data_IF_410893356402
#
_entry.id   IF_410893356402
#
_cell.length_a   1.000
_cell.length_b   1.000
_cell.length_c   1.000
_cell.angle_alpha   90.00
_cell.angle_beta   90.00
_cell.angle_gamma   90.00
#
_symmetry.space_group_name_H-M   'P 1'
#
loop_
_entity.id
_entity.type
_entity.pdbx_description
1 polymer ?
#
# COMPACT_ATOMS: atom_id res chain seq x y z
N UNK A 1 9.51 -40.45 6.44
CA UNK A 1 8.32 -40.02 7.35
C UNK A 1 7.68 -38.66 6.28
N UNK A 2 6.22 -38.36 5.68
CA UNK A 2 6.27 -37.50 4.68
C UNK A 2 6.15 -36.64 5.80
N UNK A 3 6.17 -34.83 5.23
CA UNK A 3 5.91 -33.84 6.25
C UNK A 3 4.84 -33.40 6.28
N UNK A 4 4.05 -33.33 7.28
CA UNK A 4 2.28 -32.55 7.52
C UNK A 4 2.29 -31.32 6.09
N UNK A 5 1.22 -31.46 5.50
CA UNK A 5 0.71 -30.12 4.66
C UNK A 5 1.49 -28.99 5.06
N UNK A 6 0.90 -28.70 6.24
CA UNK A 6 1.00 -27.28 6.88
C UNK A 6 2.41 -26.97 6.96
N UNK A 7 3.30 -28.23 7.05
CA UNK A 7 4.90 -27.59 7.19
C UNK A 7 5.19 -27.72 5.58
N UNK A 8 5.01 -28.42 4.92
CA UNK A 8 5.07 -28.16 3.06
C UNK A 8 4.86 -26.74 2.86
N UNK A 9 3.68 -26.37 3.30
CA UNK A 9 2.71 -25.10 2.99
C UNK A 9 3.54 -23.69 3.22
N UNK A 10 4.61 -23.77 4.33
CA UNK A 10 5.23 -23.14 5.11
C UNK A 10 6.51 -23.31 4.28
N UNK A 11 7.29 -24.03 4.13
CA UNK A 11 8.36 -24.15 3.34
C UNK A 11 9.48 -24.04 4.11
N UNK A 12 9.10 -24.33 5.42
CA UNK A 12 10.17 -24.44 6.57
C UNK A 12 11.05 -25.45 5.95
N UNK A 13 12.28 -25.37 5.21
CA UNK A 13 13.11 -26.46 5.12
C UNK A 13 14.43 -26.23 6.02
N UNK A 14 14.90 -27.12 6.34
CA UNK A 14 16.34 -27.32 7.20
C UNK A 14 17.00 -26.30 7.21
N UNK A 15 17.09 -25.78 5.86
CA UNK A 15 18.39 -24.72 5.49
C UNK A 15 17.74 -23.30 6.34
N UNK A 16 16.80 -22.92 6.07
CA UNK A 16 16.02 -22.33 6.43
C UNK A 16 15.79 -21.62 7.77
N UNK A 17 15.66 -22.58 8.90
CA UNK A 17 16.05 -23.06 9.98
C UNK A 17 16.80 -22.78 10.66
N UNK A 18 18.05 -23.25 9.70
CA UNK A 18 19.41 -23.73 10.60
C UNK A 18 19.87 -21.81 10.34
N UNK A 19 19.52 -21.26 9.21
CA UNK A 19 19.95 -19.64 8.51
C UNK A 19 19.46 -19.00 10.02
N UNK A 20 18.34 -19.02 10.70
CA UNK A 20 17.28 -18.52 11.23
C UNK A 20 17.84 -18.76 12.88
N UNK A 21 18.55 -19.95 13.44
CA UNK A 21 18.73 -20.37 14.56
C UNK A 21 20.03 -19.71 14.76
N UNK A 22 21.22 -20.25 14.10
CA UNK A 22 22.16 -19.18 13.53
C UNK A 22 22.17 -18.05 13.87
N UNK A 23 21.38 -16.76 13.09
CA UNK A 23 21.33 -15.91 13.38
C UNK A 23 20.59 -15.30 14.36
N UNK A 24 19.84 -16.10 15.80
CA UNK A 24 19.69 -15.15 16.60
C UNK A 24 20.67 -15.97 17.66
N UNK A 25 21.12 -16.92 17.46
CA UNK A 25 22.40 -17.10 18.53
C UNK A 25 23.43 -16.09 18.27
N UNK A 26 23.84 -15.93 16.93
CA UNK A 26 24.75 -14.63 16.76
C UNK A 26 24.21 -12.95 17.16
N UNK A 27 22.84 -12.99 17.41
CA UNK A 27 22.75 -12.03 17.72
C UNK A 27 22.47 -11.62 19.15
N UNK A 28 22.54 -13.05 19.94
CA UNK A 28 22.52 -12.94 20.89
C UNK A 28 24.07 -12.99 21.86
N UNK A 29 24.67 -13.31 20.75
CA UNK A 29 26.14 -13.41 21.28
C UNK A 29 26.45 -11.62 21.25
N UNK A 30 26.07 -11.14 19.76
CA UNK A 30 26.31 -9.72 20.01
C UNK A 30 26.20 -8.23 20.67
N UNK A 31 24.61 -9.31 21.39
CA UNK A 31 23.54 -8.24 22.79
C UNK A 31 24.94 -8.77 24.14
N UNK A 32 25.22 -9.68 24.04
CA UNK A 32 26.05 -9.75 25.02
C UNK A 32 27.08 -8.91 25.39
N UNK A 33 28.07 -8.45 24.51
CA UNK A 33 29.21 -7.39 23.51
C UNK A 33 28.49 -6.43 23.57
N UNK A 34 27.63 -5.68 23.86
CA UNK A 34 26.86 -4.73 23.52
C UNK A 34 26.73 -3.96 22.48
N UNK A 35 26.86 -4.81 21.47
CA UNK A 35 26.86 -4.50 19.75
C UNK A 35 25.23 -4.91 19.46
N UNK A 36 25.12 -3.30 18.23
CA UNK A 36 23.68 -3.36 17.74
C UNK A 36 23.45 -4.02 16.79
N UNK A 37 21.88 -4.77 16.43
CA UNK A 37 21.99 -5.65 15.49
C UNK A 37 22.14 -5.44 14.13
N UNK A 38 22.44 -6.33 13.59
CA UNK A 38 22.89 -6.09 12.03
C UNK A 38 22.12 -7.09 10.86
N UNK A 39 22.14 -6.77 9.89
CA UNK A 39 21.24 -7.44 8.55
C UNK A 39 21.83 -8.69 8.00
N UNK A 40 21.24 -9.53 8.26
CA UNK A 40 21.45 -10.93 7.89
C UNK A 40 21.00 -10.80 6.44
N UNK A 41 21.63 -11.25 5.07
CA UNK A 41 21.12 -11.57 3.79
C UNK A 41 20.27 -10.68 3.51
N UNK A 42 20.71 -9.27 3.80
CA UNK A 42 19.74 -7.85 3.62
C UNK A 42 18.60 -7.77 4.34
N UNK A 43 18.04 -8.51 5.37
CA UNK A 43 16.93 -8.54 6.44
C UNK A 43 17.34 -8.24 7.91
N UNK A 44 16.98 -7.92 8.36
CA UNK A 44 16.48 -7.46 9.99
C UNK A 44 16.55 -8.93 10.61
N UNK A 45 16.90 -9.17 11.89
CA UNK A 45 16.86 -10.05 12.73
C UNK A 45 15.45 -10.41 13.39
N UNK A 46 14.46 -10.70 13.40
CA UNK A 46 12.91 -11.32 13.43
C UNK A 46 12.87 -12.46 14.84
N UNK A 47 12.00 -12.48 15.84
CA UNK A 47 11.92 -12.97 16.32
C UNK A 47 10.07 -13.86 15.96
N UNK A 48 10.20 -15.02 15.54
CA UNK A 48 9.20 -15.45 15.00
C UNK A 48 8.26 -16.07 16.12
N UNK A 49 6.85 -16.17 16.08
CA UNK A 49 5.68 -16.18 17.25
C UNK A 49 4.89 -17.45 16.06
N UNK A 50 4.82 -18.53 16.77
CA UNK A 50 3.84 -19.12 16.14
C UNK A 50 3.87 -19.70 14.76
N UNK A 51 5.44 -19.36 14.28
CA UNK A 51 5.32 -19.83 12.80
C UNK A 51 5.22 -18.58 11.47
N UNK A 52 4.89 -17.46 12.55
CA UNK A 52 4.99 -15.92 11.82
C UNK A 52 6.60 -15.19 11.71
N UNK A 53 6.53 -14.82 10.55
CA UNK A 53 8.27 -14.64 10.26
C UNK A 53 7.68 -13.00 11.03
N UNK A 54 7.22 -12.08 10.94
CA UNK A 54 7.28 -10.64 11.36
C UNK A 54 5.47 -10.48 11.96
N UNK A 55 5.56 -10.69 13.49
CA UNK A 55 3.90 -11.15 13.59
C UNK A 55 3.35 -9.36 13.63
N UNK A 56 4.41 -8.40 14.31
CA UNK A 56 3.33 -6.66 14.00
C UNK A 56 3.10 -6.29 12.62
N UNK A 57 3.81 -6.86 11.70
CA UNK A 57 4.13 -6.10 10.14
C UNK A 57 2.56 -7.58 9.69
N UNK A 58 2.25 -8.03 9.82
CA UNK A 58 1.12 -8.96 9.49
C UNK A 58 0.16 -8.49 10.33
N UNK A 59 0.05 -7.98 11.55
CA UNK A 59 -1.43 -7.72 11.83
C UNK A 59 -1.28 -6.28 12.10
N UNK A 60 -0.33 -5.12 11.22
CA UNK A 60 -0.34 -4.06 10.91
C UNK A 60 -0.86 -3.94 9.77
N UNK A 61 -0.34 -4.82 8.55
CA UNK A 61 -1.10 -5.23 7.69
C UNK A 61 -2.46 -5.60 7.39
N UNK A 62 -3.11 -6.59 7.86
CA UNK A 62 -4.25 -7.07 8.08
C UNK A 62 -5.57 -6.11 8.65
N UNK A 63 -5.10 -5.08 9.55
CA UNK A 63 -5.63 -3.87 9.58
C UNK A 63 -5.72 -3.06 8.98
N UNK A 64 -4.52 -2.58 7.90
CA UNK A 64 -4.69 -1.88 6.49
C UNK A 64 -5.36 -2.31 5.58
N UNK A 65 -5.62 -3.50 5.16
CA UNK A 65 -6.62 -4.30 4.54
C UNK A 65 -8.13 -4.09 5.28
N UNK A 66 -8.23 -3.95 6.48
CA UNK A 66 -9.52 -3.68 6.84
C UNK A 66 -10.12 -2.78 6.52
N UNK A 67 -9.15 -1.39 6.89
CA UNK A 67 -9.30 -0.17 6.89
C UNK A 67 -9.77 0.36 5.32
N UNK A 68 -9.15 -0.22 4.01
CA UNK A 68 -9.52 -0.52 2.50
C UNK A 68 -10.76 -0.99 2.73
N UNK A 69 -10.91 -2.22 2.88
CA UNK A 69 -12.43 -2.77 2.91
C UNK A 69 -13.06 -1.85 3.56
N UNK A 70 -13.27 -1.42 4.84
CA UNK A 70 -14.53 -0.45 5.56
C UNK A 70 -14.45 0.93 5.06
N UNK A 71 -13.22 1.42 4.38
CA UNK A 71 -13.71 2.93 3.47
C UNK A 71 -14.17 2.59 2.18
N UNK A 72 -14.04 1.80 0.66
CA UNK A 72 -14.73 1.01 0.07
C UNK A 72 -15.80 0.61 0.20
N UNK A 73 -16.65 0.05 1.42
CA UNK A 73 -17.80 -0.33 1.17
C UNK A 73 -18.40 0.77 2.08
N UNK A 74 -17.59 1.96 2.68
CA UNK A 74 -18.25 3.11 3.18
C UNK A 74 -18.57 3.99 1.68
N UNK A 75 -17.63 4.09 0.90
CA UNK A 75 -17.87 4.84 -0.11
C UNK A 75 -19.12 4.05 -1.35
N UNK A 76 -19.09 2.82 -1.59
CA UNK A 76 -19.89 2.03 -1.99
C UNK A 76 -21.45 2.22 -1.52
N UNK A 77 -21.20 2.66 -0.24
CA UNK A 77 -22.71 2.84 0.79
C UNK A 77 -23.16 4.05 -0.08
N UNK A 78 -22.55 4.87 0.33
CA UNK A 78 -22.65 6.56 -0.17
C UNK A 78 -22.67 6.50 -1.41
N UNK A 79 -22.40 6.13 -2.37
CA UNK A 79 -22.37 6.30 -3.75
C UNK A 79 -24.38 5.49 -4.38
N UNK A 80 -24.39 4.58 -3.72
CA UNK A 80 -25.67 3.86 -4.35
C UNK A 80 -27.18 3.98 -3.22
N UNK A 81 -26.21 4.28 -2.50
CA UNK A 81 -28.05 4.19 -1.19
C UNK A 81 -27.82 5.48 -0.88
N UNK A 82 -27.22 6.69 -0.29
CA UNK A 82 -26.95 8.00 -0.02
C UNK A 82 -26.95 9.10 -0.74
N UNK A 83 -26.50 9.30 -1.95
CA UNK A 83 -26.39 10.11 -2.92
C UNK A 83 -27.52 9.64 -4.26
N UNK A 84 -27.81 10.61 -4.94
CA UNK A 84 -28.77 10.25 -5.65
C UNK A 84 -28.32 10.04 -6.88
N UNK A 85 -29.13 8.96 -7.76
CA UNK A 85 -28.50 8.35 -8.93
C UNK A 85 -29.00 9.16 -10.11
N UNK A 86 -28.35 8.78 -11.35
CA UNK A 86 -28.78 8.90 -12.68
C UNK A 86 -30.14 7.96 -13.10
N UNK A 87 -30.89 8.16 -13.99
CA UNK A 87 -31.71 7.34 -14.79
C UNK A 87 -31.40 6.31 -15.33
N UNK A 88 -29.91 5.91 -15.66
CA UNK A 88 -29.28 4.38 -15.75
C UNK A 88 -28.98 3.91 -14.50
N UNK A 89 -29.61 4.64 -13.05
CA UNK A 89 -28.57 3.98 -11.78
C UNK A 89 -27.17 3.85 -11.68
N UNK A 90 -26.64 5.12 -12.55
CA UNK A 90 -25.20 4.95 -12.45
C UNK A 90 -25.22 6.20 -11.39
N UNK A 91 -23.96 6.32 -10.40
CA UNK A 91 -23.63 7.16 -9.71
C UNK A 91 -23.57 8.97 -10.63
N UNK A 92 -23.78 9.82 -9.50
CA UNK A 92 -23.58 11.20 -10.47
C UNK A 92 -21.60 11.56 -10.39
N UNK A 93 -21.02 10.95 -9.64
CA UNK A 93 -19.95 10.61 -9.63
C UNK A 93 -18.72 10.70 -10.61
N UNK A 94 -17.87 10.78 -11.32
CA UNK A 94 -17.52 10.42 -12.49
C UNK A 94 -16.63 10.18 -12.34
N UNK A 95 -15.71 10.11 -10.72
CA UNK A 95 -14.57 9.32 -10.70
C UNK A 95 -15.00 7.70 -10.02
N UNK A 96 -16.30 7.69 -9.42
CA UNK A 96 -16.87 6.28 -9.31
C UNK A 96 -16.33 5.02 -9.38
N UNK A 97 -15.89 4.57 -10.62
CA UNK A 97 -15.31 3.44 -10.95
C UNK A 97 -13.62 3.60 -10.75
N UNK A 98 -12.60 4.92 -10.42
CA UNK A 98 -11.22 4.88 -10.38
C UNK A 98 -11.54 4.02 -9.37
N UNK A 99 -12.39 4.84 -7.93
CA UNK A 99 -12.26 4.48 -6.49
C UNK A 99 -12.38 2.96 -6.20
N UNK A 100 -13.49 2.79 -7.16
CA UNK A 100 -13.47 1.31 -6.63
C UNK A 100 -12.47 0.29 -7.01
N UNK A 101 -11.81 0.24 -8.31
CA UNK A 101 -10.29 -0.43 -8.52
C UNK A 101 -9.57 0.14 -7.71
N UNK A 102 -9.12 1.18 -7.30
CA UNK A 102 -8.51 1.54 -6.29
C UNK A 102 -8.75 0.80 -4.72
N UNK A 103 -9.54 0.62 -4.57
CA UNK A 103 -10.21 0.01 -3.68
C UNK A 103 -9.85 -1.86 -3.67
N UNK A 104 -10.25 -2.38 -4.71
CA UNK A 104 -9.68 -3.24 -4.72
C UNK A 104 -8.16 -4.06 -5.03
N UNK A 105 -7.53 -2.78 -5.44
CA UNK A 105 -5.89 -2.97 -5.70
C UNK A 105 -5.44 -2.88 -4.67
N UNK A 106 -6.07 -2.13 -3.54
CA UNK A 106 -5.34 -1.77 -2.32
C UNK A 106 -5.73 -2.62 -1.49
N UNK A 107 -7.02 -3.28 -1.51
CA UNK A 107 -6.82 -4.78 -0.69
C UNK A 107 -6.06 -5.67 -1.20
N UNK A 108 -5.92 -5.81 -2.23
CA UNK A 108 -5.08 -6.77 -2.95
C UNK A 108 -3.40 -6.88 -2.24
N UNK A 109 -2.96 -5.59 -2.33
CA UNK A 109 -1.60 -5.34 -1.85
C UNK A 109 -1.43 -5.31 -0.70
N UNK A 110 -2.31 -4.98 0.40
CA UNK A 110 -2.47 -5.32 1.68
C UNK A 110 -2.46 -6.84 1.93
N UNK A 111 -3.40 -7.85 1.29
CA UNK A 111 -3.47 -9.09 1.33
C UNK A 111 -2.21 -9.65 0.97
N UNK A 112 -1.26 -8.79 0.32
CA UNK A 112 0.07 -10.06 0.09
C UNK A 112 1.09 -9.33 0.75
N UNK A 113 0.89 -8.09 1.37
CA UNK A 113 1.89 -7.38 2.10
C UNK A 113 1.86 -8.68 3.93
N UNK A 114 0.59 -9.05 4.23
CA UNK A 114 0.46 -9.90 5.17
C UNK A 114 0.66 -11.21 5.06
N UNK A 115 0.70 -11.52 3.88
CA UNK A 115 0.69 -13.12 3.59
C UNK A 115 2.88 -12.91 3.33
N UNK A 116 3.16 -12.06 2.86
CA UNK A 116 4.89 -12.02 2.92
C UNK A 116 5.23 -12.19 4.02
N UNK A 117 4.54 -10.96 4.89
CA UNK A 117 4.90 -10.44 6.61
C UNK A 117 4.79 -12.01 7.54
N UNK A 118 3.94 -12.59 6.70
CA UNK A 118 3.45 -14.15 7.49
C UNK A 118 4.99 -15.07 6.96
N UNK A 119 5.19 -15.05 5.58
CA UNK A 119 6.09 -16.30 5.20
C UNK A 119 6.69 -15.55 3.81
N UNK A 120 8.09 -15.38 4.58
CA UNK A 120 9.01 -15.02 2.90
C UNK A 120 9.81 -16.30 2.61
N UNK A 121 9.22 -16.20 1.06
CA UNK A 121 9.31 -17.16 0.07
C UNK A 121 9.58 -16.31 -1.12
N UNK A 122 9.88 -16.58 -2.19
CA UNK A 122 10.44 -15.63 -3.10
C UNK A 122 9.23 -15.42 -4.05
N UNK A 123 8.04 -16.67 -3.92
CA UNK A 123 6.77 -16.27 -4.64
C UNK A 123 5.65 -15.35 -3.59
N UNK A 124 6.13 -15.19 -2.45
CA UNK A 124 5.06 -14.56 -1.75
C UNK A 124 5.82 -12.75 -1.74
N UNK A 125 7.32 -12.67 -1.68
CA UNK A 125 8.09 -11.12 -2.02
C UNK A 125 7.60 -10.67 -3.15
N UNK A 126 7.97 -11.38 -3.99
CA UNK A 126 7.37 -11.07 -5.66
C UNK A 126 6.20 -10.75 -5.66
N UNK A 127 5.15 -11.25 -5.13
CA UNK A 127 3.21 -10.84 -5.24
C UNK A 127 3.66 -10.26 -4.08
N UNK A 128 4.12 -9.46 -3.00
CA UNK A 128 3.72 -8.46 -1.77
C UNK A 128 4.60 -7.14 -3.18
N UNK A 129 5.53 -7.44 -3.33
CA UNK A 129 6.25 -6.24 -4.25
C UNK A 129 5.29 -5.68 -5.62
N UNK A 130 5.08 -6.77 -6.29
CA UNK A 130 4.43 -6.42 -7.74
C UNK A 130 2.82 -5.75 -7.63
N UNK A 131 2.33 -6.22 -6.34
CA UNK A 131 0.86 -5.75 -6.09
C UNK A 131 0.99 -4.52 -5.59
N UNK A 132 2.25 -4.07 -4.79
CA UNK A 132 2.58 -2.48 -4.05
C UNK A 132 3.26 -1.77 -5.50
N UNK A 133 3.84 -2.41 -6.35
CA UNK A 133 3.69 -1.80 -7.69
C UNK A 133 2.33 -0.88 -8.20
N UNK A 134 1.90 -2.17 -8.33
CA UNK A 134 0.76 -1.72 -9.35
C UNK A 134 -0.48 -0.98 -8.27
N UNK A 135 -0.29 -1.08 -7.25
CA UNK A 135 -1.29 -0.13 -6.03
C UNK A 135 -0.22 1.18 -6.15
N UNK A 136 0.99 2.02 -6.26
CA UNK A 136 1.21 3.10 -6.30
C UNK A 136 1.23 3.52 -7.93
N UNK A 137 1.25 2.41 -8.85
CA UNK A 137 1.01 2.66 -10.33
C UNK A 137 0.18 3.28 -10.76
N UNK A 138 -1.52 2.52 -9.98
CA UNK A 138 -2.65 2.93 -10.32
C UNK A 138 -3.18 4.23 -9.43
N UNK A 139 -2.57 4.27 -8.35
CA UNK A 139 -2.76 5.84 -7.47
C UNK A 139 -2.00 7.02 -7.89
N UNK A 140 -0.74 6.44 -8.83
CA UNK A 140 -0.43 7.55 -9.43
C UNK A 140 -1.42 8.34 -10.66
N UNK A 141 -1.93 7.08 -11.61
CA UNK A 141 -2.90 7.44 -12.34
C UNK A 141 -4.21 8.34 -11.82
N UNK A 142 -4.50 7.86 -11.05
CA UNK A 142 -5.95 8.09 -10.67
C UNK A 142 -5.43 9.73 -9.50
N UNK A 143 -4.29 9.88 -9.10
CA UNK A 143 -3.54 11.50 -8.76
C UNK A 143 -3.98 12.26 -9.99
N UNK A 144 -3.96 11.91 -11.09
CA UNK A 144 -3.70 12.97 -12.17
C UNK A 144 -4.98 12.61 -12.96
N UNK A 145 -5.47 11.80 -12.79
CA UNK A 145 -7.19 12.25 -13.44
C UNK A 145 -7.97 12.77 -13.14
N UNK A 146 -7.61 12.66 -11.37
CA UNK A 146 -8.82 13.31 -10.53
C UNK A 146 -8.08 14.88 -10.29
N UNK A 147 -7.26 14.63 -10.14
CA UNK A 147 -6.28 16.08 -9.71
C UNK A 147 -6.43 17.26 -10.79
N UNK A 148 -6.39 17.05 -12.09
CA UNK A 148 -6.60 17.26 -13.33
C UNK A 148 -7.88 17.81 -14.10
N UNK A 149 -9.29 17.16 -12.99
CA UNK A 149 -10.08 16.78 -13.85
C UNK A 149 -10.52 16.35 -15.14
N UNK A 150 -10.04 15.19 -15.37
CA UNK A 150 -9.78 15.02 -16.48
C UNK A 150 -11.11 13.63 -16.91
N UNK A 151 -11.75 13.89 -17.55
CA UNK A 151 -13.20 13.62 -17.54
C UNK A 151 -13.70 12.72 -18.91
N UNK A 152 -13.16 12.93 -20.31
CA UNK A 152 -12.59 12.53 -21.33
C UNK A 152 -12.32 11.29 -21.77
N UNK A 153 -12.72 10.58 -21.91
CA UNK A 153 -12.37 9.18 -21.69
C UNK A 153 -11.32 8.53 -22.94
N UNK A 154 -10.80 9.22 -23.49
CA UNK A 154 -10.07 9.60 -24.85
C UNK A 154 -8.52 9.82 -23.62
N UNK A 155 -8.69 10.69 -23.42
CA UNK A 155 -7.86 11.88 -22.42
C UNK A 155 -7.63 11.03 -21.46
N UNK A 156 -8.44 10.27 -20.40
CA UNK A 156 -8.22 9.00 -19.62
C UNK A 156 -7.04 7.99 -20.25
N UNK A 157 -7.49 7.40 -21.42
CA UNK A 157 -6.50 6.31 -21.91
C UNK A 157 -5.13 6.80 -21.96
N UNK A 158 -5.10 8.11 -22.86
CA UNK A 158 -3.73 8.82 -23.02
C UNK A 158 -2.77 8.81 -22.10
N UNK A 159 -3.35 9.19 -20.93
CA UNK A 159 -2.37 9.05 -19.99
C UNK A 159 -2.46 7.85 -18.62
N UNK A 160 -3.46 7.09 -19.00
CA UNK A 160 -3.30 5.79 -17.92
C UNK A 160 -2.45 4.76 -18.46
N UNK A 161 -2.69 4.78 -20.31
CA UNK A 161 -1.81 3.42 -20.46
C UNK A 161 -0.35 3.69 -21.02
N UNK A 162 0.61 5.06 -21.28
CA UNK A 162 1.86 4.76 -20.95
C UNK A 162 2.31 4.20 -19.05
N UNK A 163 1.85 4.68 -18.40
CA UNK A 163 1.99 4.44 -16.70
C UNK A 163 1.64 3.38 -16.46
N UNK A 164 0.32 2.36 -17.33
CA UNK A 164 -0.13 0.79 -17.23
C UNK A 164 1.26 0.54 -17.74
N UNK A 165 1.73 0.49 -18.90
CA UNK A 165 2.73 0.05 -19.65
C UNK A 165 4.06 -0.45 -18.52
N UNK A 166 4.14 1.06 -18.37
CA UNK A 166 5.72 1.28 -17.47
C UNK A 166 5.57 0.47 -16.54
N UNK A 167 3.97 0.06 -15.44
CA UNK A 167 3.86 -0.17 -14.64
C UNK A 167 4.22 -1.98 -14.46
N UNK A 168 3.45 -2.51 -15.56
CA UNK A 168 3.29 -3.94 -16.30
C UNK A 168 5.10 -4.32 -16.52
N UNK A 169 5.68 -3.36 -17.12
CA UNK A 169 7.07 -3.56 -17.38
C UNK A 169 7.68 -4.03 -16.34
N UNK A 170 7.75 -2.96 -15.28
CA UNK A 170 8.33 -2.79 -13.96
C UNK A 170 7.77 -4.46 -13.25
N UNK A 171 6.86 -5.01 -13.41
CA UNK A 171 6.29 -5.66 -12.65
C UNK A 171 6.68 -7.18 -13.37
N UNK A 172 6.94 -7.16 -14.91
CA UNK A 172 7.45 -8.23 -15.71
C UNK A 172 8.93 -8.51 -15.45
N UNK A 173 9.75 -7.08 -14.87
CA UNK A 173 11.10 -7.56 -14.58
C UNK A 173 11.35 -7.81 -12.96
N UNK A 174 10.54 -7.76 -12.24
CA UNK A 174 10.68 -7.89 -10.79
C UNK A 174 10.56 -9.31 -10.51
N UNK A 175 9.65 -10.31 -11.60
CA UNK A 175 9.01 -11.15 -11.48
C UNK A 175 9.66 -12.59 -12.33
N UNK A 176 10.41 -12.61 -13.64
CA UNK A 176 11.12 -12.58 -14.55
C UNK A 176 12.60 -12.56 -14.56
N UNK A 177 13.09 -11.18 -14.36
CA UNK A 177 14.59 -11.40 -14.48
C UNK A 177 15.17 -10.70 -13.49
N UNK A 178 15.00 -9.83 -12.30
CA UNK A 178 15.78 -9.51 -11.04
C UNK A 178 15.53 -8.97 -10.23
N UNK A 179 14.67 -9.69 -9.40
CA UNK A 179 14.05 -8.83 -7.96
C UNK A 179 15.16 -8.06 -7.46
N UNK A 180 15.52 -6.56 -7.68
CA UNK A 180 16.39 -5.54 -6.91
C UNK A 180 15.51 -5.08 -6.40
N UNK A 181 15.75 -5.23 -4.86
CA UNK A 181 15.14 -4.43 -4.01
C UNK A 181 15.44 -2.71 -4.07
N UNK A 182 16.54 -2.66 -4.00
CA UNK A 182 17.08 -0.91 -3.95
C UNK A 182 16.27 -0.44 -5.53
N UNK A 183 16.35 -1.20 -6.42
CA UNK A 183 16.16 -0.68 -7.99
C UNK A 183 14.62 -0.28 -7.57
N UNK A 184 13.63 -1.52 -6.97
CA UNK A 184 12.10 -1.38 -6.58
C UNK A 184 11.94 -0.16 -5.59
N UNK A 185 12.54 0.06 -4.84
CA UNK A 185 12.43 1.02 -3.63
C UNK A 185 12.47 2.37 -4.39
N UNK A 186 13.76 2.51 -5.43
CA UNK A 186 13.62 3.51 -6.35
C UNK A 186 12.26 4.22 -7.37
N UNK A 187 11.75 3.07 -7.87
CA UNK A 187 10.80 3.31 -8.72
C UNK A 187 9.76 3.70 -7.79
N UNK A 188 9.09 2.57 -6.68
CA UNK A 188 8.12 2.70 -5.70
C UNK A 188 7.90 4.27 -5.17
N UNK A 189 9.20 4.65 -5.18
CA UNK A 189 9.61 5.99 -4.16
C UNK A 189 9.10 7.21 -5.36
N UNK A 190 9.38 6.80 -6.62
CA UNK A 190 9.38 7.65 -7.23
C UNK A 190 8.02 8.25 -7.49
N UNK A 191 7.21 7.34 -7.65
CA UNK A 191 6.33 7.10 -7.85
C UNK A 191 5.19 7.51 -6.55
N UNK A 192 5.23 7.26 -5.50
CA UNK A 192 4.76 7.58 -4.49
C UNK A 192 5.09 9.12 -4.14
N UNK A 193 6.46 9.67 -3.97
CA UNK A 193 7.01 11.30 -4.22
C UNK A 193 5.87 11.71 -5.61
N UNK A 194 5.54 11.75 -6.75
CA UNK A 194 5.07 12.07 -7.76
C UNK A 194 3.67 12.45 -7.55
N UNK A 195 3.22 11.20 -6.54
CA UNK A 195 1.29 11.32 -6.66
C UNK A 195 1.49 12.54 -5.28
N UNK A 196 1.96 12.30 -4.40
CA UNK A 196 2.06 13.50 -3.14
C UNK A 196 2.15 14.78 -3.62
N UNK A 197 3.03 15.24 -4.56
CA UNK A 197 3.39 16.43 -5.33
C UNK A 197 1.94 16.98 -6.25
N UNK A 198 1.43 15.94 -6.48
CA UNK A 198 0.30 16.05 -7.20
C UNK A 198 -0.70 16.65 -6.53
N UNK A 199 -1.23 15.67 -5.23
CA UNK A 199 -2.17 15.87 -4.59
C UNK A 199 -1.96 17.33 -3.74
N UNK A 200 -1.09 17.40 -3.37
CA UNK A 200 -0.09 18.86 -2.59
C UNK A 200 -0.32 19.53 -3.21
N UNK A 201 -0.05 20.17 -4.91
CA UNK A 201 -0.72 20.87 -5.73
C UNK A 201 -2.11 21.17 -5.50
N UNK A 202 -2.48 20.24 -5.95
CA UNK A 202 -4.59 19.96 -5.91
C UNK A 202 -5.08 20.83 -4.35
N UNK A 203 -4.49 20.37 -3.44
CA UNK A 203 -4.96 20.76 -2.12
C UNK A 203 -4.44 22.26 -1.96
N UNK A 204 -3.17 22.97 -2.53
CA UNK A 204 -3.30 23.83 -2.56
C UNK A 204 -3.36 25.16 -3.51
N UNK A 205 -4.03 24.64 -4.64
CA UNK A 205 -5.04 25.32 -5.67
C UNK A 205 -6.33 25.44 -5.47
N UNK A 206 -7.10 24.06 -4.57
CA UNK A 206 -8.61 23.59 -5.03
C UNK A 206 -9.10 24.52 -3.38
N UNK A 207 -10.15 25.17 -3.61
CA UNK A 207 -11.17 25.35 -2.34
C UNK A 207 -11.89 24.30 -2.21
N UNK A 208 -11.65 23.03 -2.21
CA UNK A 208 -12.50 21.77 -1.86
C UNK A 208 -12.73 21.92 -0.33
N UNK A 209 -13.57 21.73 0.77
CA UNK A 209 -13.68 22.34 1.75
C UNK A 209 -12.92 20.85 2.82
N UNK A 210 -12.86 19.55 2.02
CA UNK A 210 -12.10 18.85 2.82
C UNK A 210 -10.87 18.86 2.65
N UNK A 211 -9.86 19.83 1.89
CA UNK A 211 -8.90 19.91 1.66
C UNK A 211 -7.36 20.28 2.68
N UNK A 212 -8.16 20.18 3.49
CA UNK A 212 -7.59 19.77 5.26
C UNK A 212 -7.04 17.98 4.96
N UNK A 213 -7.98 17.48 4.54
CA UNK A 213 -8.04 15.91 5.14
C UNK A 213 -6.57 15.24 4.04
N UNK A 214 -6.87 15.88 2.70
CA UNK A 214 -5.54 15.81 1.94
C UNK A 214 -4.25 16.40 2.25
N UNK A 215 -4.34 17.56 2.88
CA UNK A 215 -2.94 18.04 4.05
C UNK A 215 -2.51 16.92 4.88
N UNK A 216 -3.34 16.30 5.68
CA UNK A 216 -2.75 15.50 6.46
C UNK A 216 -2.57 14.07 5.54
N UNK A 217 -3.18 13.72 5.12
CA UNK A 217 -2.80 12.29 4.17
C UNK A 217 -1.50 12.78 3.09
N UNK A 218 -0.63 13.98 2.69
CA UNK A 218 0.00 14.23 1.92
C UNK A 218 1.54 14.43 3.35
N UNK A 219 1.12 14.97 3.99
CA UNK A 219 2.53 15.81 5.19
C UNK A 219 3.05 13.83 5.95
N UNK A 220 1.17 13.21 6.32
CA UNK A 220 1.55 12.04 6.82
C UNK A 220 2.06 11.06 5.88
N UNK A 221 1.46 10.45 4.86
CA UNK A 221 2.38 10.11 3.99
C UNK A 221 3.95 10.48 3.38
N UNK A 222 4.30 11.82 3.40
CA UNK A 222 5.59 12.20 3.61
C UNK A 222 6.68 12.04 4.48
N UNK A 223 6.21 12.04 5.57
CA UNK A 223 6.57 11.38 7.35
C UNK A 223 6.74 9.90 6.99
N UNK A 224 5.42 8.98 6.78
CA UNK A 224 5.99 7.36 6.71
C UNK A 224 6.76 7.35 5.66
N UNK A 225 7.31 8.17 4.32
CA UNK A 225 7.79 7.50 3.59
C UNK A 225 9.82 7.49 4.58
N UNK A 226 9.57 8.55 5.12
CA UNK A 226 10.90 8.92 5.75
C UNK A 226 11.18 7.07 7.15
N UNK A 227 10.17 6.56 7.29
CA UNK A 227 10.29 5.29 8.05
C UNK A 227 10.68 4.70 7.50
N UNK A 228 10.35 4.61 6.07
CA UNK A 228 10.82 3.47 5.15
C UNK A 228 12.23 3.70 4.40
N UNK A 229 13.21 5.01 4.47
CA UNK A 229 14.29 5.25 4.61
C UNK A 229 15.21 5.04 5.47
N UNK A 230 14.77 5.36 6.44
CA UNK A 230 15.58 5.36 7.94
C UNK A 230 15.61 4.00 8.42
N UNK A 231 14.63 2.92 8.01
CA UNK A 231 15.22 1.32 8.44
C UNK A 231 15.86 0.60 9.22
N UNK A 232 15.18 1.18 10.47
CA UNK A 232 16.04 0.98 11.53
C UNK A 232 15.54 -0.76 12.11
N UNK A 233 16.64 -1.47 13.09
CA UNK A 233 16.14 -2.88 13.07
C UNK A 233 15.02 -2.99 14.54
N UNK A 234 14.92 -3.93 14.28
CA UNK A 234 13.43 -4.46 15.49
C UNK A 234 13.40 -4.29 16.91
N UNK A 235 12.90 -3.25 17.25
CA UNK A 235 12.46 -3.38 19.11
C UNK A 235 12.27 -4.48 19.40
N UNK A 236 13.25 -5.29 20.36
CA UNK A 236 12.44 -6.13 21.08
C UNK A 236 12.34 -7.66 19.91
N UNK A 237 12.98 -7.15 18.74
CA UNK A 237 12.90 -8.52 17.76
C UNK A 237 11.11 -8.37 16.80
N UNK A 238 10.65 -7.50 16.78
CA UNK A 238 9.56 -7.75 16.62
C UNK A 238 8.96 -6.26 16.15
N UNK A 239 9.37 -5.10 15.94
CA UNK A 239 8.77 -4.14 15.69
C UNK A 239 9.81 -2.90 15.02
N UNK A 240 10.10 -2.87 13.87
CA UNK A 240 10.98 -2.44 13.44
C UNK A 240 10.65 -1.54 12.33
N UNK A 241 11.12 -0.26 11.75
CA UNK A 241 10.75 1.00 10.68
C UNK A 241 9.39 0.50 9.96
N UNK A 242 9.91 -0.85 9.50
CA UNK A 242 8.47 -0.94 7.91
C UNK A 242 7.86 -1.18 9.08
N UNK A 243 6.92 -2.05 10.11
CA UNK A 243 5.88 -2.05 10.69
C UNK A 243 5.62 -0.93 11.42
N UNK A 244 6.50 0.17 11.34
CA UNK A 244 5.65 1.36 12.54
C UNK A 244 5.00 2.32 10.89
N UNK A 245 5.74 1.77 9.77
CA UNK A 245 5.18 2.42 8.66
C UNK A 245 3.71 2.07 8.18
N UNK A 246 3.61 0.63 8.28
CA UNK A 246 2.31 0.23 8.32
C UNK A 246 1.68 0.79 9.38
N UNK A 247 1.71 0.63 10.80
CA UNK A 247 1.01 1.57 11.69
C UNK A 247 0.74 2.61 11.02
N UNK A 248 1.33 3.90 10.37
CA UNK A 248 0.90 4.94 10.23
C UNK A 248 0.49 5.32 9.15
N UNK A 249 -0.08 4.36 8.25
CA UNK A 249 -0.86 4.38 7.29
C UNK A 249 -2.29 3.93 7.62
N UNK A 250 -2.44 3.07 8.74
CA UNK A 250 -3.81 3.21 8.94
C UNK A 250 -4.67 4.06 9.48
N UNK A 251 -4.21 5.46 10.18
CA UNK A 251 -5.52 6.29 10.54
C UNK A 251 -4.98 7.33 8.69
N UNK A 252 -4.34 7.26 8.24
CA UNK A 252 -4.01 7.97 7.17
C UNK A 252 -5.07 7.04 5.96
N UNK A 253 -5.64 5.64 5.95
CA UNK A 253 -5.86 5.63 4.95
C UNK A 253 -7.98 5.62 5.26
N UNK A 254 -7.29 5.90 6.31
CA UNK A 254 -9.06 6.06 7.36
C UNK A 254 -9.33 7.57 6.62
N UNK A 255 -8.59 8.76 6.72
CA UNK A 255 -8.81 10.09 6.21
C UNK A 255 -9.08 9.60 4.46
N UNK A 256 -8.17 9.09 4.09
CA UNK A 256 -8.07 8.86 2.71
C UNK A 256 -8.95 8.87 2.08
N UNK A 257 -9.92 7.60 2.69
CA UNK A 257 -11.36 7.12 2.18
C UNK A 257 -12.49 8.34 2.62
N UNK A 258 -12.57 9.14 3.97
CA UNK A 258 -12.82 10.15 4.50
C UNK A 258 -12.93 11.59 3.18
N UNK A 259 -12.04 11.46 2.54
CA UNK A 259 -11.59 12.78 1.73
C UNK A 259 -12.52 12.39 0.46
N UNK A 260 -12.53 10.79 0.05
CA UNK A 260 -13.11 10.49 -1.43
C UNK A 260 -14.49 10.37 -1.22
N UNK A 261 -15.12 10.16 0.35
CA UNK A 261 -16.33 10.52 0.30
C UNK A 261 -16.76 11.61 0.02
N UNK A 262 -16.43 12.49 1.28
CA UNK A 262 -16.68 13.98 1.01
C UNK A 262 -16.37 14.60 -0.61
N UNK A 263 -15.54 14.36 -1.45
CA UNK A 263 -15.75 14.63 -2.62
C UNK A 263 -16.66 14.38 -3.86
N UNK A 264 -16.64 12.56 -3.83
CA UNK A 264 -18.17 12.55 -4.11
C UNK A 264 -18.89 12.99 -4.00
N UNK A 265 -19.39 13.72 -2.37
CA UNK A 265 -21.20 14.71 -1.87
C UNK A 265 -20.67 15.67 -2.45
N UNK A 266 -19.20 16.64 -2.61
CA UNK A 266 -19.26 17.71 -2.90
C UNK A 266 -19.68 17.73 -4.76
N UNK A 267 -18.82 16.77 -5.12
CA UNK A 267 -19.29 16.53 -6.91
C UNK A 267 -20.47 16.55 -7.50
N UNK A 268 -21.27 15.14 -6.64
CA UNK A 268 -22.48 15.09 -7.09
C UNK A 268 -23.12 15.99 -6.46
N UNK A 269 -23.25 17.26 -5.62
CA UNK A 269 -24.31 18.63 -5.31
C UNK A 269 -23.99 19.43 -6.05
N UNK A 270 -22.66 19.71 -6.93
CA UNK A 270 -22.18 20.60 -7.55
C UNK A 270 -22.87 20.36 -9.09
N UNK A 271 -22.95 18.99 -9.78
CA UNK A 271 -23.44 18.54 -11.12
C UNK A 271 -25.05 19.02 -10.81
N UNK A 272 -26.07 17.95 -9.46
CA UNK A 272 -27.06 18.50 -9.40
C UNK A 272 -27.85 20.05 -9.78
N UNK A 273 -26.76 21.15 -8.92
CA UNK A 273 -26.99 22.48 -8.66
C UNK A 273 -26.62 22.69 -10.22
N UNK A 274 -26.16 22.54 -11.40
CA UNK A 274 -26.18 23.05 -12.41
C UNK A 274 -27.15 22.33 -13.64
N UNK A 275 -27.61 20.80 -13.35
CA UNK A 275 -28.82 20.23 -13.86
C UNK A 275 -29.73 21.34 -13.62
N UNK A 276 -30.13 21.92 -12.50
CA UNK A 276 -31.51 22.87 -12.20
C UNK A 276 -31.26 24.02 -13.07
#
# INVERSE_FOLDING_TARGET
>A
MQEPLYLRWKQWDCQSDCRYHCMLDREKERESFGHGPVKYHGKWPFKRVYGIQEPASVALSALNLAMHFHGWLSFFILLYYKLPLKQDKKAYYEYATLWHIYGCISMNSWFWSAVFHSRDVDLTEKLDYSSAVALLGYSLILAILRSFNVKDEAARVMVAAPLLAFVTTHILFINFYKLDYGWNMKVCGTMAVAQLLIWAIWAGVSRHPSRWKLWVVVVGGGLAMFLEIYDFPPYKGFLDAHALWHATTIPLTYIWWSFIRDDAEFRTSHLLKKAK
#
